data_IF_011485523932
#
_entry.id   IF_011485523932
#
_cell.length_a   1.000
_cell.length_b   1.000
_cell.length_c   1.000
_cell.angle_alpha   90.00
_cell.angle_beta   90.00
_cell.angle_gamma   90.00
#
_symmetry.space_group_name_H-M   'P 1'
#
loop_
_entity.id
_entity.type
_entity.pdbx_description
1 polymer ?
#
# COMPACT_ATOMS: atom_id res chain seq x y z
N UNK A 1 49.86 -10.61 -10.03
CA UNK A 1 48.09 -10.08 -10.42
C UNK A 1 47.49 -10.67 -10.85
N UNK A 2 46.64 -11.59 -10.23
CA UNK A 2 45.90 -12.79 -10.74
C UNK A 2 45.54 -14.31 -9.74
N UNK A 3 44.58 -14.10 -9.20
CA UNK A 3 44.41 -14.85 -8.25
C UNK A 3 43.14 -13.97 -7.19
N UNK A 4 43.35 -12.93 -6.23
CA UNK A 4 42.65 -12.60 -5.73
C UNK A 4 41.68 -11.63 -6.52
N UNK A 5 41.42 -10.82 -7.61
CA UNK A 5 40.28 -10.57 -8.04
C UNK A 5 39.52 -12.04 -8.47
N UNK A 6 39.73 -12.85 -8.20
CA UNK A 6 38.51 -14.24 -8.53
C UNK A 6 38.37 -14.67 -7.32
N UNK A 7 38.45 -14.53 -6.10
CA UNK A 7 37.95 -14.88 -5.14
C UNK A 7 36.27 -14.19 -4.51
N UNK A 8 37.07 -12.45 -4.67
CA UNK A 8 35.85 -11.50 -4.61
C UNK A 8 34.67 -12.12 -5.88
N UNK A 9 34.89 -12.63 -7.12
CA UNK A 9 33.61 -13.05 -8.04
C UNK A 9 32.92 -14.16 -7.37
N UNK A 10 33.48 -14.95 -6.41
CA UNK A 10 33.04 -16.57 -6.21
C UNK A 10 31.95 -16.52 -4.98
N UNK A 11 32.39 -14.92 -4.27
CA UNK A 11 31.10 -15.58 -2.81
C UNK A 11 30.40 -14.39 -3.02
N UNK A 12 30.03 -14.16 -4.16
CA UNK A 12 28.89 -13.52 -4.56
C UNK A 12 27.92 -14.88 -5.13
N UNK A 13 28.24 -16.05 -5.03
CA UNK A 13 27.57 -16.83 -5.68
C UNK A 13 26.63 -17.56 -4.93
N UNK A 14 25.64 -16.60 -3.90
CA UNK A 14 24.57 -17.98 -3.43
C UNK A 14 23.84 -16.41 -2.37
N UNK A 15 24.35 -14.86 -2.56
CA UNK A 15 23.26 -14.52 -2.45
C UNK A 15 22.24 -13.93 -3.27
N UNK A 16 21.01 -14.43 -3.55
CA UNK A 16 19.65 -14.31 -4.75
C UNK A 16 19.50 -12.99 -4.83
N UNK A 17 19.73 -12.43 -6.18
CA UNK A 17 19.46 -11.00 -6.88
C UNK A 17 18.59 -10.44 -5.83
N UNK A 18 17.28 -11.60 -5.66
CA UNK A 18 16.25 -11.14 -4.95
C UNK A 18 16.52 -10.76 -2.89
N UNK A 19 17.54 -11.57 -2.27
CA UNK A 19 17.77 -10.92 -1.11
C UNK A 19 18.53 -9.87 -1.34
N UNK A 20 19.78 -9.06 -2.14
CA UNK A 20 20.27 -7.68 -2.17
C UNK A 20 19.04 -6.46 -2.12
N UNK A 21 18.26 -7.31 -2.96
CA UNK A 21 16.94 -6.02 -3.49
C UNK A 21 16.20 -5.84 -2.13
N UNK A 22 15.76 -6.59 -1.43
CA UNK A 22 15.24 -6.72 -0.50
C UNK A 22 16.30 -5.97 1.32
N UNK A 23 17.09 -6.31 1.34
CA UNK A 23 18.08 -5.51 1.62
C UNK A 23 17.94 -4.63 1.97
N UNK A 24 18.45 -3.77 0.50
CA UNK A 24 18.06 -2.41 -0.05
C UNK A 24 16.93 -1.89 0.53
N UNK A 25 15.44 -2.33 0.21
CA UNK A 25 14.39 -2.16 0.47
C UNK A 25 14.25 -1.45 2.07
N UNK A 26 14.74 -2.81 2.56
CA UNK A 26 14.66 -2.63 4.30
C UNK A 26 15.74 -1.13 4.50
N UNK A 27 17.07 -1.26 4.33
CA UNK A 27 18.04 -0.23 4.28
C UNK A 27 16.97 1.24 3.83
N UNK A 28 16.45 0.91 3.02
CA UNK A 28 15.61 2.67 2.86
C UNK A 28 14.43 2.67 3.45
N UNK A 29 13.70 1.61 4.07
CA UNK A 29 12.26 1.96 5.08
C UNK A 29 13.22 2.43 6.29
N UNK A 30 14.12 2.18 6.95
CA UNK A 30 14.96 2.57 7.72
C UNK A 30 14.98 4.05 8.12
N UNK A 31 15.91 4.47 6.80
CA UNK A 31 15.92 5.66 6.90
C UNK A 31 14.64 6.52 6.43
N UNK A 32 13.97 6.17 5.81
CA UNK A 32 12.40 7.01 5.57
C UNK A 32 11.84 7.21 6.79
N UNK A 33 11.35 5.95 7.49
CA UNK A 33 11.20 5.92 8.70
C UNK A 33 11.77 6.52 9.84
N UNK A 34 12.68 6.83 9.79
CA UNK A 34 13.86 7.92 10.77
C UNK A 34 13.65 9.21 10.56
N UNK A 35 13.71 9.02 9.29
CA UNK A 35 13.18 10.93 8.90
C UNK A 35 11.86 11.34 9.04
N UNK A 36 10.96 10.78 9.76
CA UNK A 36 9.28 10.79 10.03
C UNK A 36 9.67 12.23 10.95
N UNK A 37 8.87 13.18 10.73
CA UNK A 37 8.84 13.95 11.86
C UNK A 37 7.86 13.85 12.74
N UNK A 38 6.84 12.81 12.73
CA UNK A 38 5.53 12.34 13.51
C UNK A 38 6.06 11.09 14.35
N UNK A 39 5.44 10.75 14.62
CA UNK A 39 4.94 9.16 15.92
C UNK A 39 5.75 8.26 15.50
N UNK A 40 6.97 7.74 16.15
CA UNK A 40 7.89 6.81 15.49
C UNK A 40 8.02 5.68 16.41
N UNK A 41 7.36 4.21 16.08
CA UNK A 41 7.70 3.10 17.21
C UNK A 41 8.99 2.88 17.00
N UNK A 42 9.35 2.32 17.80
CA UNK A 42 10.89 1.43 17.98
C UNK A 42 11.07 0.51 17.12
N UNK A 43 12.23 0.15 16.34
CA UNK A 43 12.59 -1.01 15.79
C UNK A 43 12.40 -2.25 16.17
N UNK A 44 12.47 -2.65 17.60
CA UNK A 44 11.64 -3.81 18.49
C UNK A 44 10.11 -4.34 18.24
N UNK A 45 9.19 -2.92 18.13
CA UNK A 45 7.98 -2.70 18.30
C UNK A 45 7.46 -2.64 16.32
N UNK A 46 8.47 -2.27 15.70
CA UNK A 46 8.43 -2.44 14.27
C UNK A 46 8.62 -4.37 13.99
N UNK A 47 9.46 -4.66 14.32
CA UNK A 47 9.44 -6.24 13.83
C UNK A 47 8.83 -7.09 14.72
N UNK A 48 8.06 -6.63 15.79
CA UNK A 48 6.84 -7.29 16.72
C UNK A 48 5.51 -7.35 15.22
N UNK A 49 5.40 -6.25 14.95
CA UNK A 49 4.08 -5.76 14.41
C UNK A 49 4.17 -6.37 12.44
N UNK A 50 5.23 -6.14 11.95
CA UNK A 50 5.72 -6.29 10.63
C UNK A 50 5.82 -7.96 10.76
N UNK A 51 6.10 -8.98 11.47
CA UNK A 51 6.38 -10.14 11.49
C UNK A 51 5.28 -10.98 11.42
N UNK A 52 4.36 -10.67 12.60
CA UNK A 52 2.99 -11.32 13.05
C UNK A 52 2.23 -10.97 12.58
N UNK A 53 1.77 -9.72 11.99
CA UNK A 53 0.43 -9.25 11.55
C UNK A 53 0.02 -9.18 10.26
N UNK A 54 -1.74 -10.10 10.55
CA UNK A 54 -2.13 -9.65 9.30
C UNK A 54 -3.37 -9.69 9.57
N UNK A 55 -3.65 -8.13 9.23
CA UNK A 55 -4.69 -6.91 9.38
C UNK A 55 -5.97 -7.51 7.95
N UNK A 56 -7.47 -7.94 8.86
CA UNK A 56 -8.16 -7.77 7.49
C UNK A 56 -8.98 -7.08 8.38
N UNK A 57 -9.66 -6.24 6.82
CA UNK A 57 -10.80 -5.18 7.23
C UNK A 57 -11.28 -4.74 5.96
N UNK A 58 -12.45 -4.31 6.19
CA UNK A 58 -13.79 -4.55 5.53
C UNK A 58 -13.84 -2.87 5.12
N UNK A 59 -14.90 -2.66 3.92
CA UNK A 59 -15.19 -1.50 3.53
C UNK A 59 -15.68 -0.26 4.73
N UNK A 60 -16.93 -1.07 5.78
CA UNK A 60 -17.33 -0.30 7.03
C UNK A 60 -16.01 0.13 7.75
N UNK A 61 -15.11 -0.49 8.28
CA UNK A 61 -14.34 -0.49 8.87
C UNK A 61 -13.07 0.70 8.02
N UNK A 62 -12.78 0.42 6.99
CA UNK A 62 -11.78 1.48 6.64
C UNK A 62 -13.02 2.76 6.41
N UNK A 63 -14.08 3.00 6.20
CA UNK A 63 -14.47 4.08 6.66
C UNK A 63 -14.07 5.39 7.81
N UNK A 64 -14.70 4.39 8.80
CA UNK A 64 -13.93 4.78 10.38
C UNK A 64 -12.52 4.43 10.68
N UNK A 65 -11.38 4.01 10.18
CA UNK A 65 -10.42 4.08 10.41
C UNK A 65 -9.30 5.17 9.25
N UNK A 66 -9.45 5.10 8.22
CA UNK A 66 -9.50 6.33 7.32
C UNK A 66 -8.51 7.59 8.11
N UNK A 67 -8.02 7.70 7.95
CA UNK A 67 -6.70 8.55 8.80
C UNK A 67 -6.36 8.71 10.43
N UNK A 68 -7.06 7.33 10.61
CA UNK A 68 -6.57 6.99 12.70
C UNK A 68 -5.25 6.71 11.81
N UNK A 69 -4.26 6.65 11.80
CA UNK A 69 -3.15 6.01 12.02
C UNK A 69 -2.99 5.34 13.14
N UNK A 70 -2.26 6.04 14.54
CA UNK A 70 -2.52 5.62 15.79
C UNK A 70 -3.60 4.63 15.89
N UNK A 71 -4.62 4.98 15.78
CA UNK A 71 -5.51 3.71 16.27
C UNK A 71 -5.31 2.57 15.37
N UNK A 72 -5.23 2.70 14.28
CA UNK A 72 -4.62 1.26 13.27
C UNK A 72 -3.48 0.77 13.14
N UNK A 73 -2.59 1.59 13.94
CA UNK A 73 -1.19 0.74 14.50
C UNK A 73 -1.11 0.05 15.74
N UNK A 74 -2.34 0.69 16.69
CA UNK A 74 -2.56 0.27 17.95
C UNK A 74 -3.16 -1.30 17.54
N UNK A 75 -4.39 -1.51 16.62
CA UNK A 75 -5.06 -2.77 15.91
C UNK A 75 -4.06 -3.75 16.06
N UNK A 76 -2.86 -3.55 15.04
CA UNK A 76 -2.07 -3.96 14.47
C UNK A 76 -1.15 -4.82 15.68
N UNK A 77 -0.55 -3.91 16.87
CA UNK A 77 0.19 -4.28 17.71
C UNK A 77 -0.77 -5.42 18.79
N UNK A 78 -1.68 -5.27 18.57
CA UNK A 78 -2.78 -5.74 19.41
C UNK A 78 -2.97 -7.39 18.83
N UNK A 79 -3.20 -7.21 17.57
CA UNK A 79 -3.18 -8.74 16.74
C UNK A 79 -1.90 -9.08 16.85
N UNK A 80 -0.83 -8.67 16.61
CA UNK A 80 0.85 -8.71 17.09
C UNK A 80 1.16 -9.62 18.41
N UNK A 81 0.28 -9.39 19.51
CA UNK A 81 0.74 -9.41 21.24
C UNK A 81 -0.16 -10.36 21.09
N UNK A 82 -1.11 -10.98 20.69
CA UNK A 82 -2.20 -12.07 21.29
C UNK A 82 -1.98 -12.76 22.45
N UNK A 83 -1.00 -12.73 22.73
CA UNK A 83 -0.48 -13.67 24.14
C UNK A 83 -0.72 -12.83 25.23
N UNK A 84 -0.37 -11.43 25.66
CA UNK A 84 -0.57 -11.02 26.50
C UNK A 84 -1.75 -10.10 26.62
N UNK A 85 -2.02 -9.61 28.02
CA UNK A 85 -2.94 -8.16 28.09
C UNK A 85 -2.19 -7.20 27.81
N UNK A 86 -2.60 -6.08 26.81
CA UNK A 86 -2.15 -5.03 26.50
C UNK A 86 -2.71 -3.60 27.49
N UNK A 87 -2.12 -3.19 27.97
CA UNK A 87 -2.97 -1.76 28.94
C UNK A 87 -2.17 -0.73 27.88
N UNK A 88 -2.75 0.83 28.71
CA UNK A 88 -2.02 2.04 28.30
C UNK A 88 -0.70 2.01 28.44
N UNK A 89 -0.40 1.33 29.55
CA UNK A 89 1.53 1.70 30.36
C UNK A 89 1.94 0.67 28.96
N UNK A 90 1.50 -0.09 28.84
CA UNK A 90 2.44 -1.41 27.57
C UNK A 90 2.26 -0.55 26.32
N UNK A 91 1.36 0.06 26.04
CA UNK A 91 1.74 0.94 24.72
C UNK A 91 2.62 1.88 24.95
N UNK A 92 2.56 2.29 26.12
CA UNK A 92 3.86 4.02 26.44
C UNK A 92 5.55 3.00 26.42
N UNK A 93 5.56 1.72 26.92
CA UNK A 93 6.75 1.06 26.87
C UNK A 93 7.06 0.93 25.31
N UNK A 94 5.97 0.15 24.57
CA UNK A 94 6.96 0.17 22.84
C UNK A 94 6.60 1.16 22.11
N UNK A 95 6.35 2.52 22.59
CA UNK A 95 6.78 3.50 22.36
C UNK A 95 5.70 3.99 21.66
N UNK A 96 4.67 4.16 21.87
CA UNK A 96 3.39 4.72 21.65
C UNK A 96 3.46 6.24 22.39
N UNK A 97 3.13 7.63 22.16
CA UNK A 97 3.47 8.94 22.02
C UNK A 97 1.95 8.98 23.25
N UNK A 98 2.10 9.43 24.78
CA UNK A 98 0.85 9.53 25.62
C UNK A 98 -0.18 9.92 25.05
N UNK A 99 0.02 11.38 24.26
CA UNK A 99 -1.20 12.26 23.68
C UNK A 99 -1.96 11.46 22.86
N UNK A 100 -1.35 10.71 21.67
CA UNK A 100 -1.78 9.98 20.65
C UNK A 100 -2.37 8.67 20.94
N UNK A 101 -2.36 7.74 22.53
CA UNK A 101 -2.53 7.00 22.66
C UNK A 101 -4.28 7.60 23.64
N UNK A 102 -4.15 8.26 23.90
CA UNK A 102 -5.49 8.50 24.99
C UNK A 102 -7.21 8.68 23.65
N UNK A 103 -6.27 9.42 22.86
CA UNK A 103 -7.16 9.71 21.58
C UNK A 103 -7.39 8.42 20.60
N UNK A 104 -6.83 7.48 20.37
CA UNK A 104 -6.65 6.27 19.47
C UNK A 104 -8.24 5.43 20.30
N UNK A 105 -7.39 5.19 21.57
CA UNK A 105 -8.21 4.48 22.69
C UNK A 105 -10.19 4.86 22.57
N UNK A 106 -9.84 5.92 22.50
CA UNK A 106 -11.23 6.91 22.87
C UNK A 106 -11.86 6.39 21.10
N UNK A 107 -11.50 6.59 20.07
CA UNK A 107 -11.79 6.22 19.51
C UNK A 107 -12.05 4.91 18.60
N UNK A 108 -11.08 3.94 19.23
CA UNK A 108 -11.62 2.42 18.88
C UNK A 108 -12.48 1.88 19.88
N UNK A 109 -12.81 2.17 21.18
CA UNK A 109 -13.96 2.10 21.65
C UNK A 109 -15.36 2.82 20.81
N UNK A 110 -15.36 4.01 20.52
CA UNK A 110 -16.25 4.42 20.07
C UNK A 110 -16.82 3.97 18.88
N UNK A 111 -15.94 3.07 18.14
CA UNK A 111 -15.59 1.89 16.47
C UNK A 111 -16.63 1.17 16.86
N UNK A 112 -16.35 0.41 18.77
CA UNK A 112 -16.36 -1.07 18.99
C UNK A 112 -15.55 -2.00 18.43
N UNK A 113 -14.06 -1.40 17.79
CA UNK A 113 -13.10 -2.45 17.83
C UNK A 113 -12.46 -2.92 19.28
N UNK A 114 -12.04 -2.22 20.28
CA UNK A 114 -11.79 -2.71 21.94
C UNK A 114 -13.05 -2.75 22.47
N UNK A 115 -12.73 -3.86 23.35
CA UNK A 115 -14.20 -3.86 24.33
C UNK A 115 -14.36 -2.73 25.79
N UNK A 116 -15.54 -2.35 25.55
CA UNK A 116 -15.11 -0.90 26.08
C UNK A 116 -15.86 -1.55 27.39
N UNK A 117 -16.60 -2.23 27.66
CA UNK A 117 -16.73 -3.17 28.87
C UNK A 117 -15.41 -3.99 29.83
N UNK A 118 -14.26 -4.24 29.36
CA UNK A 118 -13.36 -5.09 29.67
C UNK A 118 -12.35 -3.87 29.55
N UNK A 119 -12.34 -2.94 29.03
CA UNK A 119 -11.30 -1.57 29.27
C UNK A 119 -11.97 -0.94 30.83
N UNK A 120 -12.88 -0.63 30.90
CA UNK A 120 -13.45 -0.12 32.06
C UNK A 120 -13.05 -0.74 32.98
N UNK A 121 -13.10 -2.05 32.92
CA UNK A 121 -13.03 -2.94 34.17
C UNK A 121 -11.82 -3.38 34.67
N UNK A 122 -10.94 -3.48 33.44
CA UNK A 122 -9.35 -3.75 34.06
C UNK A 122 -8.58 -3.28 33.11
N UNK A 123 -9.04 -2.16 32.43
CA UNK A 123 -7.47 -1.38 31.58
C UNK A 123 -7.28 -2.40 30.37
N UNK A 124 -7.45 -3.37 30.13
CA UNK A 124 -6.92 -3.75 29.35
C UNK A 124 -7.60 -4.31 28.12
N UNK A 125 -6.94 -3.80 26.70
CA UNK A 125 -7.10 -3.60 25.41
C UNK A 125 -7.04 -4.65 24.84
N UNK A 126 -8.73 -5.34 24.70
CA UNK A 126 -9.28 -6.32 24.43
C UNK A 126 -9.84 -6.12 22.72
N UNK A 127 -9.43 -6.22 21.89
CA UNK A 127 -10.24 -6.42 20.04
C UNK A 127 -11.52 -6.91 20.29
N UNK A 128 -12.81 -6.74 20.02
CA UNK A 128 -13.86 -7.35 20.15
C UNK A 128 -14.01 -8.87 19.30
N UNK A 129 -13.37 -8.10 17.45
CA UNK A 129 -12.93 -9.55 16.49
C UNK A 129 -11.58 -9.84 16.20
N UNK A 130 -11.31 -10.96 16.10
CA UNK A 130 -9.97 -11.17 15.47
C UNK A 130 -10.04 -10.37 14.03
N UNK A 131 -10.77 -10.17 13.46
CA UNK A 131 -10.86 -9.81 11.82
C UNK A 131 -11.87 -8.95 12.12
N UNK A 132 -11.44 -7.36 11.39
CA UNK A 132 -12.37 -6.52 11.37
C UNK A 132 -13.32 -6.35 10.07
N UNK A 133 -14.50 -7.45 9.83
CA UNK A 133 -14.91 -7.41 8.59
C UNK A 133 -16.72 -7.90 8.90
N UNK A 134 -17.17 -7.53 8.26
CA UNK A 134 -19.01 -7.80 7.92
C UNK A 134 -19.16 -8.81 7.52
N UNK A 135 -20.32 -9.14 7.31
CA UNK A 135 -21.10 -10.36 6.26
C UNK A 135 -21.11 -9.50 5.17
N UNK A 136 -20.84 -10.16 4.07
CA UNK A 136 -21.40 -9.59 2.92
C UNK A 136 -20.13 -8.72 2.41
N UNK A 137 -19.48 -7.83 3.47
CA UNK A 137 -18.58 -6.75 2.65
C UNK A 137 -17.31 -7.28 1.80
N UNK A 138 -16.69 -6.55 1.13
CA UNK A 138 -15.95 -7.05 0.47
C UNK A 138 -14.61 -6.41 1.66
N UNK A 139 -13.53 -7.03 1.70
CA UNK A 139 -12.35 -6.73 2.54
C UNK A 139 -10.79 -6.27 1.89
N UNK A 140 -9.86 -6.02 2.44
CA UNK A 140 -8.48 -5.82 2.35
C UNK A 140 -7.58 -6.98 2.84
N UNK A 141 -6.74 -7.08 2.64
CA UNK A 141 -6.13 -8.20 3.69
C UNK A 141 -4.65 -7.67 3.60
N UNK A 142 -3.73 -6.83 4.77
CA UNK A 142 -2.60 -6.02 5.01
C UNK A 142 -1.99 -7.53 5.71
N UNK A 143 -0.66 -7.97 4.91
CA UNK A 143 -0.40 -8.96 5.33
C UNK A 143 1.32 -9.17 5.00
N UNK A 144 2.52 -9.22 5.27
CA UNK A 144 3.53 -9.50 5.07
C UNK A 144 4.60 -8.45 5.16
N UNK A 145 5.69 -8.54 5.65
CA UNK A 145 6.95 -7.22 6.03
C UNK A 145 6.87 -6.49 5.82
N UNK A 146 6.86 -6.22 4.27
CA UNK A 146 7.04 -5.57 3.53
C UNK A 146 6.01 -4.09 3.25
N UNK A 147 4.82 -5.20 3.16
CA UNK A 147 3.45 -4.36 2.86
C UNK A 147 2.75 -3.79 4.44
N UNK A 148 3.53 -4.16 5.77
CA UNK A 148 3.27 -3.99 6.78
C UNK A 148 4.34 -2.59 7.61
N UNK A 149 5.20 -2.63 6.43
CA UNK A 149 6.51 -1.75 6.49
C UNK A 149 5.95 -0.14 5.56
N UNK A 150 5.28 -0.46 4.62
CA UNK A 150 5.04 0.45 4.05
C UNK A 150 3.38 0.64 4.76
N UNK A 151 2.79 0.20 5.18
CA UNK A 151 1.95 0.79 6.31
C UNK A 151 2.03 1.71 6.86
N UNK A 152 3.45 0.96 7.75
CA UNK A 152 3.47 1.99 8.92
C UNK A 152 4.24 3.30 7.85
N UNK A 153 5.11 3.26 7.44
CA UNK A 153 5.29 4.37 6.62
C UNK A 153 4.04 5.54 6.16
N UNK A 154 3.40 4.56 5.47
CA UNK A 154 2.35 5.47 4.14
C UNK A 154 1.28 5.99 5.04
N UNK A 155 0.88 4.81 6.25
CA UNK A 155 -0.53 4.88 6.25
C UNK A 155 -1.48 4.06 5.67
N UNK A 156 -3.03 3.65 5.97
CA UNK A 156 -3.58 2.84 5.56
C UNK A 156 -3.73 2.91 4.13
N UNK A 157 -4.83 4.07 4.13
CA UNK A 157 -5.37 4.28 2.51
C UNK A 157 -4.01 4.22 1.45
N UNK A 158 -2.93 4.49 1.82
CA UNK A 158 -2.23 4.72 0.82
C UNK A 158 -1.44 2.87 0.43
N UNK A 159 -1.37 2.30 1.50
CA UNK A 159 -1.26 0.75 1.63
C UNK A 159 -2.60 0.29 0.97
N UNK A 160 -3.37 0.63 1.12
CA UNK A 160 -4.80 -0.17 0.24
C UNK A 160 -4.93 0.44 -0.98
N UNK A 161 -4.31 1.41 -1.49
CA UNK A 161 -4.51 1.96 -3.30
C UNK A 161 -3.45 0.94 -3.94
N UNK A 162 -1.83 0.81 -3.02
CA UNK A 162 -0.95 -0.08 -3.46
C UNK A 162 -1.73 -1.70 -3.58
N UNK A 163 -1.98 -2.33 -2.87
CA UNK A 163 -2.51 -3.68 -2.63
C UNK A 163 -3.71 -3.81 -4.33
N UNK A 164 -4.73 -2.53 -4.03
CA UNK A 164 -5.67 -2.50 -5.12
C UNK A 164 -4.88 -2.49 -6.41
N UNK A 165 -3.61 -2.12 -6.75
CA UNK A 165 -2.59 -1.92 -7.89
C UNK A 165 -2.44 -3.15 -8.73
N UNK A 166 -1.59 -3.80 -6.79
CA UNK A 166 -1.50 -5.49 -6.93
C UNK A 166 -2.23 -6.50 -7.45
N UNK A 167 -3.70 -5.76 -7.27
CA UNK A 167 -4.74 -7.09 -7.61
C UNK A 167 -4.71 -6.62 -8.88
N UNK A 168 -4.76 -5.45 -9.57
CA UNK A 168 -5.30 -5.14 -11.02
C UNK A 168 -3.86 -5.81 -11.75
N UNK A 169 -2.63 -5.52 -11.31
CA UNK A 169 -1.47 -6.38 -12.10
C UNK A 169 -1.74 -7.98 -12.43
N UNK A 170 -2.39 -8.60 -10.84
CA UNK A 170 -2.21 -10.17 -11.17
C UNK A 170 -2.99 -10.29 -12.33
N UNK A 171 -4.18 -9.26 -12.28
CA UNK A 171 -5.63 -9.17 -14.03
C UNK A 171 -5.20 -8.83 -14.75
N UNK A 172 -4.32 -8.37 -15.40
CA UNK A 172 -4.45 -7.29 -16.48
C UNK A 172 -2.87 -8.22 -16.76
N UNK A 173 -2.60 -8.40 -18.63
CA UNK A 173 -1.89 -9.00 -19.03
C UNK A 173 -0.87 -7.51 -19.13
N UNK A 174 0.75 -8.07 -19.13
CA UNK A 174 1.64 -7.14 -19.74
C UNK A 174 1.13 -6.93 -21.25
N UNK A 175 2.03 -5.55 -21.33
CA UNK A 175 2.26 -5.10 -22.91
C UNK A 175 3.75 -4.15 -23.03
N UNK A 176 3.88 -4.46 -23.97
CA UNK A 176 5.05 -3.88 -24.50
C UNK A 176 4.95 -2.26 -24.73
N UNK A 177 5.32 -0.91 -23.96
CA UNK A 177 5.07 0.00 -24.02
C UNK A 177 5.63 0.73 -24.95
N UNK A 178 5.09 1.82 -26.49
CA UNK A 178 5.69 2.48 -27.44
C UNK A 178 6.97 3.33 -27.05
N UNK A 179 8.19 3.13 -27.56
CA UNK A 179 9.72 3.55 -27.35
C UNK A 179 9.90 3.51 -25.89
N UNK A 180 9.64 2.55 -25.29
CA UNK A 180 10.36 1.70 -24.08
C UNK A 180 10.24 -0.08 -24.43
N UNK A 181 11.72 -0.26 -23.71
CA UNK A 181 12.16 -1.78 -24.11
C UNK A 181 11.64 -2.60 -23.00
N UNK A 182 10.45 -1.72 -21.98
CA UNK A 182 9.94 -2.23 -20.78
C UNK A 182 8.30 -2.84 -20.62
N UNK A 183 8.07 -4.19 -19.97
CA UNK A 183 6.48 -4.01 -20.05
C UNK A 183 6.04 -3.83 -19.01
N UNK A 184 4.61 -2.54 -19.36
CA UNK A 184 3.95 -2.46 -18.04
C UNK A 184 2.35 -2.91 -17.86
N UNK A 185 1.93 -2.93 -17.14
CA UNK A 185 0.23 -3.25 -17.07
C UNK A 185 -0.49 -2.28 -17.00
N UNK A 186 -1.67 -1.80 -17.33
CA UNK A 186 -2.59 -1.02 -17.23
C UNK A 186 -3.16 -0.99 -16.12
N UNK A 187 -3.07 -0.03 -15.31
CA UNK A 187 -3.72 -0.61 -13.88
C UNK A 187 -5.28 0.76 -14.25
N UNK A 188 -6.48 0.22 -13.97
CA UNK A 188 -7.63 1.05 -14.14
C UNK A 188 -7.78 1.89 -12.78
N UNK A 189 -8.72 2.72 -13.27
CA UNK A 189 -9.30 3.40 -12.25
C UNK A 189 -10.21 3.02 -11.37
N UNK A 190 -10.94 2.21 -12.06
CA UNK A 190 -11.86 1.77 -11.60
C UNK A 190 -11.85 0.28 -10.11
N UNK A 191 -10.40 0.48 -9.99
CA UNK A 191 -9.42 -0.16 -8.93
C UNK A 191 -9.83 0.70 -8.02
N UNK A 192 -9.65 1.59 -7.86
CA UNK A 192 -9.18 2.89 -6.99
C UNK A 192 -10.89 3.27 -6.19
N UNK A 193 -12.11 2.93 -6.99
CA UNK A 193 -13.12 4.12 -6.88
C UNK A 193 -13.55 3.13 -5.24
N UNK A 194 -13.75 2.40 -4.73
CA UNK A 194 -13.54 1.82 -3.74
C UNK A 194 -13.02 2.30 -2.09
N UNK A 195 -11.82 2.84 -3.05
CA UNK A 195 -11.40 3.87 -1.58
C UNK A 195 -11.47 5.27 -1.64
N UNK A 196 -12.46 5.33 -2.23
CA UNK A 196 -12.41 7.20 -2.71
C UNK A 196 -11.78 7.93 -2.56
N UNK A 197 -10.64 7.47 -3.89
CA UNK A 197 -9.45 7.88 -3.93
C UNK A 197 -9.49 8.64 -5.24
N UNK A 198 -8.98 10.21 -4.90
CA UNK A 198 -8.60 10.97 -6.26
C UNK A 198 -7.58 11.18 -6.35
N UNK A 199 -7.25 11.35 -8.04
CA UNK A 199 -6.32 11.09 -9.06
C UNK A 199 -5.28 11.38 -8.28
N UNK A 200 -5.05 12.68 -7.32
CA UNK A 200 -3.72 13.18 -6.52
C UNK A 200 -3.64 12.24 -5.51
N UNK A 201 -4.63 11.65 -4.89
CA UNK A 201 -4.55 10.38 -4.09
C UNK A 201 -3.80 9.25 -4.44
N UNK A 202 -4.26 8.84 -5.76
CA UNK A 202 -3.43 7.62 -6.43
C UNK A 202 -2.25 8.16 -6.54
N UNK A 203 -1.95 9.05 -7.46
CA UNK A 203 -0.49 9.34 -7.94
C UNK A 203 0.37 10.02 -6.34
N UNK A 204 0.43 9.85 -5.54
CA UNK A 204 0.81 10.09 -4.32
C UNK A 204 1.52 9.02 -3.03
N UNK A 205 0.10 8.04 -3.54
CA UNK A 205 0.63 6.76 -3.36
C UNK A 205 1.46 6.00 -3.82
N UNK A 206 1.30 5.71 -5.45
CA UNK A 206 2.31 5.48 -6.12
C UNK A 206 3.65 5.79 -5.96
N UNK A 207 4.19 7.79 -6.16
CA UNK A 207 5.17 8.19 -5.45
C UNK A 207 6.04 7.87 -3.97
N UNK A 208 5.48 7.50 -3.37
CA UNK A 208 5.44 6.51 -1.55
C UNK A 208 6.25 5.40 -1.87
N UNK A 209 4.85 4.26 -2.89
CA UNK A 209 5.60 3.26 -3.33
C UNK A 209 6.90 3.55 -4.10
N UNK A 210 7.31 4.38 -5.14
CA UNK A 210 8.30 4.57 -6.06
C UNK A 210 9.55 4.78 -5.14
N UNK A 211 9.32 5.56 -3.80
CA UNK A 211 10.30 6.14 -3.00
C UNK A 211 10.74 5.09 -2.06
N UNK A 212 9.64 4.27 -1.65
CA UNK A 212 9.46 3.08 -0.96
C UNK A 212 10.82 1.87 -1.43
N UNK A 213 10.57 1.66 -2.71
CA UNK A 213 11.26 0.91 -3.43
C UNK A 213 12.54 1.52 -4.21
N UNK A 214 12.40 2.74 -3.39
CA UNK A 214 14.04 3.28 -3.97
C UNK A 214 14.24 3.37 -5.25
N UNK A 215 13.02 3.42 -6.64
CA UNK A 215 13.08 3.55 -7.63
C UNK A 215 12.58 4.83 -8.39
N UNK A 216 13.26 5.18 -9.53
CA UNK A 216 12.81 6.48 -9.88
C UNK A 216 11.20 6.54 -10.20
N UNK A 217 10.90 7.27 -9.78
CA UNK A 217 8.61 7.55 -10.28
C UNK A 217 8.69 7.00 -11.69
N UNK A 218 9.89 7.55 -12.25
CA UNK A 218 9.11 7.48 -13.90
C UNK A 218 9.90 6.14 -14.64
N UNK A 219 10.02 5.52 -13.58
CA UNK A 219 10.82 4.40 -14.53
C UNK A 219 9.08 2.88 -13.75
N UNK A 220 8.73 3.55 -12.26
CA UNK A 220 7.70 2.84 -11.84
C UNK A 220 6.40 2.72 -12.48
N UNK A 221 6.09 3.95 -13.04
CA UNK A 221 4.53 4.53 -13.40
C UNK A 221 4.69 5.21 -14.82
N UNK A 222 4.06 5.09 -15.83
CA UNK A 222 4.63 5.85 -17.02
C UNK A 222 2.44 6.13 -17.29
N UNK A 223 2.22 7.46 -17.09
CA UNK A 223 0.82 8.19 -17.74
C UNK A 223 1.06 8.22 -18.88
N UNK A 224 -0.07 7.62 -19.94
CA UNK A 224 -0.41 8.28 -20.75
C UNK A 224 -1.71 8.74 -21.33
N UNK A 225 -1.59 9.99 -21.78
CA UNK A 225 -2.58 10.83 -21.88
C UNK A 225 -2.87 10.83 -23.40
N UNK A 226 -3.75 10.07 -23.97
CA UNK A 226 -4.29 10.10 -25.37
C UNK A 226 -5.61 10.79 -25.86
N UNK A 227 -5.69 11.62 -26.52
CA UNK A 227 -6.22 12.36 -27.26
C UNK A 227 -7.11 12.16 -28.90
N UNK A 228 -7.97 11.41 -28.44
CA UNK A 228 -9.23 11.37 -29.96
C UNK A 228 -9.68 12.37 -30.17
N UNK A 229 -9.61 12.38 -31.55
CA UNK A 229 -10.91 13.33 -32.22
C UNK A 229 -12.23 12.31 -32.32
N UNK A 230 -12.96 12.73 -31.65
CA UNK A 230 -14.54 12.27 -31.51
C UNK A 230 -14.98 13.25 -33.15
N UNK A 231 -15.86 11.75 -33.43
CA UNK A 231 -16.13 11.92 -34.99
C UNK A 231 -17.85 11.55 -35.03
N UNK A 232 -18.20 12.46 -35.65
CA UNK A 232 -19.62 11.59 -35.95
C UNK A 232 -19.91 11.77 -37.85
N UNK A 233 -20.49 11.00 -37.77
CA UNK A 233 -21.16 10.54 -39.45
C UNK A 233 -22.05 11.12 -39.57
N UNK A 234 -22.52 11.91 -40.12
CA UNK A 234 -23.55 12.68 -40.69
C UNK A 234 -23.67 12.63 -42.35
N UNK A 235 -25.29 12.83 -42.46
CA UNK A 235 -25.01 13.40 -43.96
C UNK A 235 -25.33 13.95 -44.49
N UNK A 236 -25.06 14.87 -45.65
CA UNK A 236 -24.63 16.09 -46.04
C UNK A 236 -26.83 16.13 -47.10
N UNK A 237 -26.72 17.60 -47.48
CA UNK A 237 -27.89 17.08 -48.39
C UNK A 237 -27.79 16.32 -49.65
N UNK A 238 -26.83 16.08 -49.94
CA UNK A 238 -26.83 15.13 -51.32
C UNK A 238 -26.47 13.87 -51.22
N UNK A 239 -26.91 13.51 -49.51
CA UNK A 239 -26.76 11.98 -49.38
C UNK A 239 -25.98 11.61 -48.73
N UNK A 240 -24.65 12.12 -49.02
CA UNK A 240 -23.16 11.20 -49.01
C UNK A 240 -23.00 11.36 -47.52
N UNK A 241 -22.75 10.57 -46.89
CA UNK A 241 -21.79 10.38 -45.31
C UNK A 241 -20.60 11.07 -45.14
N UNK A 242 -20.94 12.12 -44.34
CA UNK A 242 -19.66 13.52 -44.28
C UNK A 242 -18.80 12.92 -42.75
N UNK A 243 -17.88 12.76 -42.52
CA UNK A 243 -17.44 12.71 -41.02
C UNK A 243 -17.04 13.95 -40.34
N UNK A 244 -17.97 14.19 -39.18
CA UNK A 244 -17.82 15.88 -38.86
C UNK A 244 -17.01 15.50 -37.74
N UNK A 245 -16.07 16.25 -37.30
CA UNK A 245 -15.14 16.26 -35.64
C UNK A 245 -16.09 16.80 -35.39
N UNK A 246 -16.39 16.70 -34.13
CA UNK A 246 -17.62 16.93 -32.80
C UNK A 246 -16.77 17.12 -31.80
N UNK A 247 -15.66 17.07 -31.15
CA UNK A 247 -14.95 17.65 -30.36
C UNK A 247 -13.65 16.50 -30.59
N UNK A 248 -13.00 16.28 -29.25
CA UNK A 248 -11.70 15.61 -28.71
C UNK A 248 -12.41 14.33 -26.97
N UNK A 249 -12.01 13.27 -27.83
CA UNK A 249 -12.13 12.98 -26.17
C UNK A 249 -10.52 11.88 -25.77
N UNK A 250 -10.55 12.48 -24.13
CA UNK A 250 -9.33 12.70 -24.22
C UNK A 250 -9.54 11.29 -23.06
N UNK A 251 -8.44 10.61 -23.00
CA UNK A 251 -8.17 9.59 -21.92
C UNK A 251 -6.84 9.54 -21.40
N UNK A 252 -6.95 8.89 -19.99
CA UNK A 252 -5.67 8.73 -19.12
C UNK A 252 -5.57 7.24 -18.50
N UNK A 253 -4.77 6.72 -19.41
CA UNK A 253 -3.74 5.15 -19.00
C UNK A 253 -3.39 5.52 -17.96
N UNK A 254 -2.82 4.94 -16.73
CA UNK A 254 -1.91 4.65 -15.69
C UNK A 254 -1.26 3.33 -16.14
N UNK A 255 0.16 3.08 -15.99
CA UNK A 255 0.47 1.93 -16.73
C UNK A 255 1.77 1.63 -15.61
N UNK A 256 1.85 0.24 -15.35
CA UNK A 256 2.57 0.02 -13.70
C UNK A 256 3.81 -0.87 -14.25
N UNK A 257 4.91 -0.64 -13.73
CA UNK A 257 6.01 -1.46 -14.52
C UNK A 257 5.92 -2.98 -13.87
N UNK A 258 6.10 -4.34 -15.24
CA UNK A 258 5.99 -5.41 -14.45
C UNK A 258 7.06 -5.91 -13.97
N UNK A 259 7.86 -5.06 -13.34
CA UNK A 259 9.13 -5.31 -12.69
C UNK A 259 8.49 -5.39 -11.03
N UNK A 260 7.38 -4.27 -10.71
CA UNK A 260 6.58 -4.49 -9.41
C UNK A 260 6.28 -5.72 -9.21
N UNK A 261 5.41 -6.53 -9.84
CA UNK A 261 4.74 -7.52 -10.16
C UNK A 261 6.34 -9.06 -9.46
N UNK A 262 7.14 -9.17 -9.86
CA UNK A 262 8.34 -9.62 -9.25
C UNK A 262 8.37 -9.35 -8.03
N UNK A 263 9.13 -8.30 -7.47
CA UNK A 263 9.10 -7.74 -6.04
C UNK A 263 8.17 -8.14 -5.71
N UNK A 264 7.03 -7.47 -5.65
CA UNK A 264 6.04 -7.85 -4.21
C UNK A 264 5.21 -9.02 -4.24
N UNK A 265 4.90 -9.78 -5.67
CA UNK A 265 3.59 -10.11 -5.67
C UNK A 265 4.52 -11.84 -5.40
N UNK A 266 5.66 -11.67 -5.33
CA UNK A 266 6.40 -13.17 -5.63
C UNK A 266 6.01 -14.23 -6.16
N UNK A 267 5.41 -14.02 -7.54
CA UNK A 267 5.25 -14.69 -8.61
C UNK A 267 6.41 -15.83 -8.89
N UNK A 268 6.28 -17.14 -7.80
CA UNK A 268 6.64 -18.47 -8.58
C UNK A 268 5.86 -18.47 -9.85
#
# INVERSE_FOLDING_TARGET
MGAFKNLLLKQQEGCSKNELQFEKITSNFNSLYEAKRYDRLPSKTIAIISKQTKLVISESYLAKLRGEKVATEIILFLKATKRFDVTKNTLLEYGFKKSSIKLAIKKLISFSIIDEHIYKTTGILKLRKANLKNKNEKFWIVKGELIVKFFLLCGLTVCLAMLDSLYCLSKTKDRLVKNTNRKYALVQNSYFAKLNAHRTTIWNAFKALANFLGIMHSKLILIQRTCKKKIEIIKNQKGRLIRKIIGYEFSTERLLSSEIKRLILKVD
#
